data_IF_948945496673
#
_entry.id   IF_948945496673
#
_cell.length_a   1.000
_cell.length_b   1.000
_cell.length_c   1.000
_cell.angle_alpha   90.00
_cell.angle_beta   90.00
_cell.angle_gamma   90.00
#
_symmetry.space_group_name_H-M   'P 1'
#
loop_
_entity.id
_entity.type
_entity.pdbx_description
1 polymer ?
#
# COMPACT_ATOMS: atom_id res chain seq x y z
N UNK A 1 5.51 52.56 -9.85
CA UNK A 1 4.73 51.32 -10.10
C UNK A 1 5.75 50.58 -10.09
N UNK A 2 6.85 50.11 -10.63
CA UNK A 2 7.83 48.94 -10.93
C UNK A 2 8.38 48.40 -9.59
N UNK A 3 8.76 49.48 -8.92
CA UNK A 3 9.01 49.00 -7.64
C UNK A 3 7.95 48.23 -6.92
N UNK A 4 7.01 48.44 -6.69
CA UNK A 4 5.36 47.49 -6.13
C UNK A 4 5.10 46.75 -6.60
N UNK A 5 5.81 46.39 -8.48
CA UNK A 5 5.48 45.18 -8.74
C UNK A 5 6.77 44.34 -8.48
N UNK A 6 8.17 44.31 -8.65
CA UNK A 6 9.08 43.55 -7.98
C UNK A 6 8.48 43.33 -6.26
N UNK A 7 8.17 44.13 -5.85
CA UNK A 7 7.92 44.05 -4.07
C UNK A 7 7.14 42.36 -3.86
N UNK A 8 5.79 42.87 -4.84
CA UNK A 8 5.26 41.73 -4.99
C UNK A 8 5.14 40.40 -5.45
N UNK A 9 5.87 40.55 -6.40
CA UNK A 9 6.77 39.19 -7.03
C UNK A 9 7.59 38.17 -6.09
N UNK A 10 8.77 39.40 -5.17
CA UNK A 10 9.52 38.97 -4.34
C UNK A 10 8.68 37.96 -3.10
N UNK A 11 7.72 38.90 -2.53
CA UNK A 11 6.59 38.11 -1.44
C UNK A 11 6.51 36.82 -1.98
N UNK A 12 5.53 36.52 -3.08
CA UNK A 12 4.66 35.59 -3.71
C UNK A 12 5.98 34.54 -4.10
N UNK A 13 7.00 34.75 -4.40
CA UNK A 13 7.75 33.91 -4.67
C UNK A 13 8.92 33.26 -3.05
N UNK A 14 8.62 33.98 -2.32
CA UNK A 14 8.97 33.87 -0.54
C UNK A 14 7.99 33.08 -0.13
N UNK A 15 6.63 32.85 -0.34
CA UNK A 15 5.30 32.44 0.33
C UNK A 15 5.49 31.42 -0.44
N UNK A 16 5.58 31.41 -1.53
CA UNK A 16 5.20 29.61 -2.54
C UNK A 16 6.70 29.01 -2.39
N UNK A 17 7.91 29.71 -1.93
CA UNK A 17 9.10 28.58 -1.32
C UNK A 17 9.21 28.51 0.11
N UNK A 18 8.33 29.32 1.11
CA UNK A 18 8.25 28.79 2.10
C UNK A 18 6.81 27.79 2.44
N UNK A 19 6.08 27.89 1.43
CA UNK A 19 4.75 26.60 1.54
C UNK A 19 5.74 25.18 1.12
N UNK A 20 6.07 24.94 -0.11
CA UNK A 20 7.09 24.19 -0.50
C UNK A 20 8.17 23.92 0.51
N UNK A 21 8.91 24.18 0.88
CA UNK A 21 9.62 23.90 2.04
C UNK A 21 8.71 23.26 3.06
N UNK A 22 8.02 23.97 3.29
CA UNK A 22 7.42 23.17 4.64
C UNK A 22 6.67 21.80 4.50
N UNK A 23 6.22 22.11 3.21
CA UNK A 23 5.48 20.57 2.75
C UNK A 23 6.50 19.48 2.13
N UNK A 24 7.42 19.50 2.20
CA UNK A 24 8.60 18.84 1.47
C UNK A 24 8.64 18.36 3.05
N UNK A 25 9.06 19.06 4.22
CA UNK A 25 9.82 19.00 5.38
C UNK A 25 8.81 18.16 6.43
N UNK A 26 7.06 18.29 6.30
CA UNK A 26 6.25 17.67 6.81
C UNK A 26 6.74 16.44 6.15
N UNK A 27 6.56 16.10 4.32
CA UNK A 27 6.35 14.48 3.61
C UNK A 27 7.96 13.93 4.38
N UNK A 28 8.95 14.67 4.68
CA UNK A 28 10.21 13.90 5.25
C UNK A 28 9.85 13.20 6.42
N UNK A 29 9.07 14.29 7.29
CA UNK A 29 8.97 13.66 8.84
C UNK A 29 8.00 12.62 9.20
N UNK A 30 6.95 12.56 7.90
CA UNK A 30 5.67 11.68 8.35
C UNK A 30 5.64 10.87 7.29
N UNK A 31 6.47 10.76 6.23
CA UNK A 31 7.19 9.41 5.53
C UNK A 31 7.91 8.65 6.29
N UNK A 32 7.52 7.43 7.01
CA UNK A 32 8.46 6.51 7.23
C UNK A 32 8.98 5.92 6.49
N UNK A 33 10.01 6.29 5.90
CA UNK A 33 11.46 5.65 4.66
C UNK A 33 12.02 5.10 5.23
N UNK A 34 11.04 3.74 5.32
CA UNK A 34 12.40 2.45 5.97
C UNK A 34 12.48 1.36 5.24
N UNK A 35 13.07 0.87 4.78
CA UNK A 35 12.95 -0.78 4.20
C UNK A 35 12.24 -1.21 5.35
N UNK A 36 11.44 -2.45 5.10
CA UNK A 36 10.33 -3.06 5.91
C UNK A 36 10.40 -4.42 4.99
N UNK A 37 9.84 -5.34 5.46
CA UNK A 37 10.14 -7.18 5.58
C UNK A 37 8.86 -7.72 5.42
N UNK A 38 8.07 -7.50 4.22
CA UNK A 38 7.08 -8.53 4.26
C UNK A 38 7.04 -10.46 4.38
N UNK A 39 6.88 -11.53 5.52
CA UNK A 39 7.08 -12.45 5.67
C UNK A 39 5.57 -13.08 4.94
N UNK A 40 5.63 -13.71 3.85
CA UNK A 40 4.31 -14.76 3.80
C UNK A 40 4.58 -15.90 3.76
N UNK A 41 3.89 -16.58 4.27
CA UNK A 41 3.29 -18.09 4.74
C UNK A 41 4.65 -18.53 5.76
N UNK A 42 4.69 -17.80 6.66
CA UNK A 42 6.10 -18.37 7.19
C UNK A 42 7.15 -18.48 7.05
N UNK A 43 7.99 -17.83 6.21
CA UNK A 43 9.31 -17.72 5.56
C UNK A 43 8.79 -18.60 3.85
N UNK A 44 8.07 -18.73 3.32
CA UNK A 44 7.60 -19.67 2.13
C UNK A 44 8.54 -18.57 1.16
N UNK A 45 8.03 -16.99 1.57
CA UNK A 45 8.46 -15.83 0.60
C UNK A 45 8.40 -14.72 1.45
N UNK A 46 9.98 -14.41 1.30
CA UNK A 46 10.35 -12.83 2.38
C UNK A 46 10.52 -11.82 1.14
N UNK A 47 9.83 -10.66 1.29
CA UNK A 47 9.72 -9.38 0.19
C UNK A 47 10.53 -8.03 1.27
N UNK A 48 11.59 -7.88 0.57
CA UNK A 48 12.01 -6.45 1.12
C UNK A 48 11.70 -5.64 0.75
N UNK A 49 10.76 -4.32 0.70
CA UNK A 49 10.14 -2.86 -0.48
C UNK A 49 10.45 -1.89 1.06
N UNK A 50 10.60 -0.85 0.07
CA UNK A 50 10.08 0.40 0.89
C UNK A 50 8.86 0.59 1.63
N UNK A 51 8.70 1.23 3.11
CA UNK A 51 7.65 1.60 3.05
C UNK A 51 6.61 2.54 2.78
N UNK A 52 5.52 2.76 3.08
CA UNK A 52 4.46 3.65 2.48
C UNK A 52 3.50 3.57 1.14
N UNK A 53 3.44 2.49 0.41
CA UNK A 53 2.47 1.50 -0.66
C UNK A 53 1.51 0.87 0.21
N UNK A 54 0.44 0.72 -0.53
CA UNK A 54 -0.48 -0.53 0.06
C UNK A 54 0.40 -1.73 -0.35
N UNK A 55 -0.05 -2.47 1.02
CA UNK A 55 -0.09 -4.35 0.58
C UNK A 55 -0.10 -5.20 -0.68
N UNK A 56 -1.38 -4.91 -1.50
CA UNK A 56 -1.97 -4.78 -2.30
C UNK A 56 -0.93 -4.80 -3.90
N UNK A 57 -0.43 -3.30 -4.01
CA UNK A 57 0.77 -2.97 -5.07
C UNK A 57 1.80 -3.30 -4.48
N UNK A 58 2.51 -3.48 -3.29
CA UNK A 58 3.41 -4.03 -2.93
C UNK A 58 3.72 -5.59 -3.04
N UNK A 59 2.94 -6.40 -2.92
CA UNK A 59 2.71 -7.90 -3.64
C UNK A 59 2.57 -7.79 -4.79
N UNK A 60 2.34 -7.33 -5.71
CA UNK A 60 1.56 -7.18 -6.80
C UNK A 60 3.45 -7.17 -7.54
N UNK A 61 3.86 -5.91 -7.40
CA UNK A 61 5.66 -6.04 -7.67
C UNK A 61 6.68 -6.85 -7.66
N UNK A 62 5.84 -7.80 -6.70
CA UNK A 62 7.01 -8.31 -6.35
C UNK A 62 6.20 -9.91 -7.18
N UNK A 63 5.58 -9.90 -7.43
CA UNK A 63 4.79 -11.26 -8.39
C UNK A 63 3.83 -11.87 -7.60
N UNK A 64 3.19 -11.57 -6.74
CA UNK A 64 2.30 -12.02 -5.64
C UNK A 64 1.01 -11.44 -6.03
N UNK A 65 0.11 -12.18 -7.05
CA UNK A 65 -0.99 -11.32 -7.44
C UNK A 65 -2.26 -11.69 -6.69
N UNK A 66 -3.07 -10.86 -5.88
CA UNK A 66 -4.16 -10.84 -4.73
C UNK A 66 -5.19 -10.43 -6.10
N UNK A 67 -6.56 -11.45 -5.64
CA UNK A 67 -7.58 -10.85 -6.61
C UNK A 67 -8.01 -9.32 -6.41
N UNK A 68 -7.94 -8.91 -7.46
CA UNK A 68 -8.47 -7.27 -7.01
C UNK A 68 -9.11 -6.78 -8.78
N UNK A 69 -10.54 -7.01 -8.56
CA UNK A 69 -11.08 -6.62 -9.68
C UNK A 69 -11.10 -5.05 -9.93
N UNK A 70 -11.52 -4.07 -8.70
CA UNK A 70 -11.43 -2.84 -8.43
C UNK A 70 -9.76 -2.25 -8.73
N UNK A 71 -9.03 -2.88 -8.46
CA UNK A 71 -7.55 -2.60 -8.85
C UNK A 71 -6.68 -1.69 -7.98
N UNK A 72 -7.55 -2.02 -6.24
CA UNK A 72 -7.12 -1.55 -5.37
C UNK A 72 -7.94 -0.62 -4.98
N UNK A 73 -9.10 -0.02 -5.15
CA UNK A 73 -10.03 0.91 -5.34
C UNK A 73 -11.01 0.82 -3.56
N UNK A 74 -11.33 -0.63 -2.99
CA UNK A 74 -11.02 -0.85 -1.88
C UNK A 74 -13.15 -1.55 -2.26
N UNK A 75 -13.38 -1.19 -3.15
CA UNK A 75 -14.76 -1.73 -3.52
C UNK A 75 -15.68 -2.81 -3.64
N UNK A 76 -14.30 -3.73 -4.47
CA UNK A 76 -14.84 -5.05 -4.39
C UNK A 76 -14.82 -6.35 -3.66
N UNK A 77 -14.01 -6.21 -2.67
CA UNK A 77 -13.76 -7.03 -1.15
C UNK A 77 -12.83 -7.85 -1.62
N UNK A 78 -12.13 -8.22 -3.13
CA UNK A 78 -11.59 -9.30 -3.20
C UNK A 78 -10.02 -9.73 -2.68
N UNK A 79 -9.23 -8.72 -2.23
CA UNK A 79 -7.99 -8.34 -2.10
C UNK A 79 -7.78 -9.67 -0.41
N UNK A 80 -8.75 -10.18 -0.21
CA UNK A 80 -8.36 -10.09 1.33
C UNK A 80 -7.39 -11.14 1.52
N UNK A 81 -6.53 -10.74 2.33
CA UNK A 81 -5.78 -11.76 3.05
C UNK A 81 -5.50 -11.64 4.84
N UNK A 82 -4.64 -12.71 5.58
CA UNK A 82 -4.70 -12.82 6.78
C UNK A 82 -3.21 -11.83 6.83
N UNK A 83 -3.43 -10.41 7.82
CA UNK A 83 -2.26 -9.80 8.00
C UNK A 83 -2.15 -9.95 9.61
N UNK A 84 -0.98 -11.19 9.65
CA UNK A 84 -1.03 -11.44 11.33
C UNK A 84 -0.15 -10.81 12.37
N UNK A 85 0.82 -10.08 11.61
CA UNK A 85 1.21 -8.70 12.71
C UNK A 85 2.14 -7.58 11.49
N UNK A 86 1.94 -6.67 12.20
CA UNK A 86 1.87 -5.20 11.06
C UNK A 86 0.85 -4.47 10.30
N UNK A 87 -0.58 -5.03 10.32
CA UNK A 87 -1.17 -4.48 9.64
C UNK A 87 -2.10 -3.65 10.41
N UNK A 88 -1.70 -3.20 11.78
CA UNK A 88 -2.77 -1.72 12.44
C UNK A 88 -4.18 -2.25 12.25
N UNK A 89 -4.98 -1.76 13.26
CA UNK A 89 -6.54 -2.05 13.23
C UNK A 89 -7.21 -1.94 11.89
N UNK A 90 -8.36 -2.37 12.30
CA UNK A 90 -9.15 -2.48 10.86
C UNK A 90 -9.73 -0.74 10.69
N UNK A 91 -9.96 -0.73 9.17
CA UNK A 91 -10.57 0.63 8.88
C UNK A 91 -11.98 0.40 8.66
N UNK A 92 -12.31 1.49 8.81
CA UNK A 92 -14.01 1.57 8.71
C UNK A 92 -14.65 1.05 7.04
N UNK A 93 -13.77 1.64 6.35
CA UNK A 93 -13.55 1.08 4.97
C UNK A 93 -13.26 -0.51 4.55
N UNK A 94 -12.91 -1.61 5.72
CA UNK A 94 -13.42 -2.74 5.48
C UNK A 94 -14.20 -2.80 5.87
N UNK A 95 -14.77 -2.85 6.94
CA UNK A 95 -15.86 -3.02 7.91
C UNK A 95 -16.88 -3.86 6.76
N UNK A 96 -17.51 -3.42 5.53
CA UNK A 96 -18.50 -3.64 4.83
C UNK A 96 -17.95 -5.12 4.21
N UNK A 97 -17.17 -5.35 3.93
CA UNK A 97 -16.39 -6.84 3.36
C UNK A 97 -16.11 -7.74 4.44
N UNK A 98 -15.16 -7.26 5.81
CA UNK A 98 -14.77 -8.12 6.80
C UNK A 98 -15.39 -8.28 7.74
N UNK A 99 -15.90 -9.55 7.75
CA UNK A 99 -17.06 -9.26 9.42
C UNK A 99 -16.39 -9.44 10.88
N UNK A 100 -16.68 -9.43 11.63
CA UNK A 100 -16.45 -9.60 13.03
C UNK A 100 -15.68 -10.79 12.86
N UNK A 101 -16.28 -12.14 12.57
CA UNK A 101 -15.72 -13.23 12.37
C UNK A 101 -14.48 -13.58 12.03
N UNK A 102 -14.22 -12.42 10.80
CA UNK A 102 -12.82 -12.53 10.02
C UNK A 102 -11.96 -11.22 10.90
N UNK A 103 -12.57 -10.30 11.18
CA UNK A 103 -11.04 -9.43 11.46
C UNK A 103 -10.28 -10.14 13.29
N UNK A 104 -11.16 -11.26 13.72
CA UNK A 104 -10.65 -12.00 14.55
C UNK A 104 -9.68 -12.82 14.45
N UNK A 105 -9.78 -13.22 12.79
CA UNK A 105 -8.87 -14.28 12.63
C UNK A 105 -8.32 -13.43 11.61
N UNK A 106 -7.55 -12.36 11.51
CA UNK A 106 -6.42 -11.25 11.06
C UNK A 106 -7.22 -10.81 9.36
N UNK A 107 -8.33 -11.02 9.52
CA UNK A 107 -8.32 -11.04 7.32
C UNK A 107 -8.37 -9.53 7.33
N UNK A 108 -7.89 -9.16 6.17
CA UNK A 108 -7.53 -7.50 5.72
C UNK A 108 -7.70 -7.67 4.45
N UNK A 109 -8.19 -6.10 4.26
CA UNK A 109 -7.88 -6.32 2.79
C UNK A 109 -6.88 -5.39 2.11
N UNK A 110 -5.66 -6.48 1.22
CA UNK A 110 -4.68 -5.94 0.70
C UNK A 110 -4.68 -4.52 0.03
N UNK A 111 -5.59 -3.62 -0.40
CA UNK A 111 -5.46 -2.66 -0.64
C UNK A 111 -5.98 -2.01 0.09
N UNK A 112 -6.01 -2.08 1.16
CA UNK A 112 -6.28 -0.88 2.43
C UNK A 112 -5.04 -1.43 3.14
N UNK A 113 -5.01 -2.17 3.50
CA UNK A 113 -3.62 -2.05 4.53
C UNK A 113 -1.97 -1.23 3.26
N UNK A 114 -1.53 -0.66 4.40
CA UNK A 114 -0.64 0.43 4.31
C UNK A 114 1.28 -0.55 4.73
N UNK A 115 2.09 -1.02 4.43
CA UNK A 115 3.05 -1.52 4.30
C UNK A 115 4.08 0.05 5.08
N UNK A 116 3.34 0.08 6.35
CA UNK A 116 4.73 0.66 7.51
C UNK A 116 5.50 0.32 8.40
N UNK A 117 5.37 -0.70 8.74
CA UNK A 117 6.62 -1.84 9.25
C UNK A 117 6.72 -3.13 8.97
N UNK A 118 7.38 -4.39 9.55
CA UNK A 118 7.35 -5.32 9.30
C UNK A 118 5.89 -6.17 9.19
N UNK A 119 5.78 -6.87 8.34
CA UNK A 119 4.37 -7.36 8.13
C UNK A 119 4.88 -8.82 8.25
N UNK A 120 3.56 -9.80 8.82
CA UNK A 120 3.41 -11.10 8.36
C UNK A 120 2.08 -11.33 7.76
N UNK A 121 2.30 -12.11 6.74
CA UNK A 121 1.08 -11.99 6.08
C UNK A 121 0.54 -14.06 5.45
N UNK A 122 -0.71 -13.92 5.47
CA UNK A 122 -1.03 -15.27 5.01
C UNK A 122 -2.23 -14.96 4.44
N UNK A 123 -1.45 -15.77 2.28
CA UNK A 123 -2.28 -15.50 1.27
C UNK A 123 -2.58 -17.02 0.92
N UNK A 124 -3.20 -17.77 0.24
CA UNK A 124 -3.88 -18.82 -0.37
C UNK A 124 -2.25 -19.48 -1.08
N UNK A 125 -2.39 -20.66 -1.39
CA UNK A 125 -1.26 -21.30 -2.09
C UNK A 125 -1.38 -21.39 -3.79
N UNK A 126 -2.74 -20.53 -3.92
CA UNK A 126 -2.82 -20.51 -5.54
C UNK A 126 -2.53 -19.01 -5.81
N UNK A 127 -2.26 -18.28 -4.87
CA UNK A 127 -1.93 -16.73 -5.20
C UNK A 127 -0.08 -17.10 -4.92
N UNK A 128 0.34 -17.59 -4.46
CA UNK A 128 1.97 -17.96 -4.99
C UNK A 128 2.42 -18.90 -5.72
N UNK A 129 1.42 -19.66 -5.81
CA UNK A 129 1.77 -20.66 -7.09
C UNK A 129 1.28 -20.25 -8.95
N UNK A 130 0.74 -19.04 -9.15
CA UNK A 130 0.59 -18.22 -10.45
C UNK A 130 1.91 -18.71 -11.41
N UNK A 131 1.96 -20.13 -12.10
CA UNK A 131 2.75 -20.82 -13.52
C UNK A 131 2.11 -20.09 -14.79
N UNK A 132 2.47 -19.51 -15.25
CA UNK A 132 2.13 -19.27 -16.51
C UNK A 132 2.01 -20.40 -17.55
N UNK A 133 1.24 -20.81 -18.02
CA UNK A 133 0.99 -22.22 -18.89
C UNK A 133 0.97 -21.62 -19.97
N UNK A 134 1.88 -21.98 -20.80
CA UNK A 134 1.29 -21.85 -22.71
C UNK A 134 0.60 -23.58 -22.83
N UNK A 135 -0.36 -22.37 -23.40
CA UNK A 135 -1.65 -23.40 -23.57
C UNK A 135 -1.87 -23.36 -25.34
N UNK A 136 -1.73 -24.44 -26.20
CA UNK A 136 -1.69 -24.41 -27.77
C UNK A 136 -3.42 -25.17 -27.92
N UNK A 137 -4.01 -24.22 -28.57
CA UNK A 137 -5.38 -24.06 -29.13
C UNK A 137 -5.48 -25.31 -29.98
N UNK A 138 -6.18 -26.91 -29.63
CA UNK A 138 -6.44 -27.95 -30.66
C UNK A 138 -7.57 -27.38 -31.73
N UNK A 139 -7.57 -26.72 -32.82
CA UNK A 139 -8.83 -27.05 -33.19
C UNK A 139 -9.42 -27.73 -34.25
#
# INVERSE_FOLDING_TARGET
MELTIIVAIIAFLAVTLLLVGLLLFAKAKLTSSGEVTIDINGGEKVITTESGSTLLATLANNKVFLPSACGGGGSCGMCKCQVIEGGGDILPTETGFITRKMAKEHWRLGCQVKVKENLKIQVPEAVLGVKKWECTVVS
#
